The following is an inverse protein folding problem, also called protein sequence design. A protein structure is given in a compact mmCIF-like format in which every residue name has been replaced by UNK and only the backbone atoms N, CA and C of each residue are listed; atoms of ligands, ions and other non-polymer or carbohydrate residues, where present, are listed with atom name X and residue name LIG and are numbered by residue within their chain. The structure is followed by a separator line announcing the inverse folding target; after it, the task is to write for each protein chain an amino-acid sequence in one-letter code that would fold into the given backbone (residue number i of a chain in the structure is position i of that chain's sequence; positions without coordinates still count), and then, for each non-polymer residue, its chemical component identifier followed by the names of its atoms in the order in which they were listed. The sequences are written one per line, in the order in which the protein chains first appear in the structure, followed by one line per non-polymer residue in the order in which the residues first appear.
data_IF_720367690211
#
_entry.id   IF_720367690211
#
_cell.length_a   1.000
_cell.length_b   1.000
_cell.length_c   1.000
_cell.angle_alpha   90.00
_cell.angle_beta   90.00
_cell.angle_gamma   90.00
#
_symmetry.space_group_name_H-M   'P 1'
#
loop_
_entity.id
_entity.type
_entity.pdbx_description
1 polymer ?
#
# COMPACT_ATOMS: atom_id res chain seq x y z
N UNK A 1 -35.34 -12.88 -4.34
CA UNK A 1 -34.49 -12.22 -5.63
C UNK A 1 -32.83 -11.51 -4.98
N UNK A 2 -33.86 -9.98 -4.38
CA UNK A 2 -32.44 -9.39 -4.26
C UNK A 2 -31.37 -9.59 -3.25
N UNK A 3 -31.57 -10.54 -2.61
CA UNK A 3 -30.76 -11.06 -1.45
C UNK A 3 -29.69 -11.70 -1.83
N UNK A 4 -29.52 -12.55 -3.13
CA UNK A 4 -28.64 -13.07 -3.66
C UNK A 4 -28.14 -12.67 -4.97
N UNK A 5 -28.85 -11.64 -5.52
CA UNK A 5 -27.31 -10.61 -5.80
C UNK A 5 -26.87 -9.68 -5.12
N UNK A 6 -27.48 -9.51 -3.88
CA UNK A 6 -25.97 -9.11 -3.62
C UNK A 6 -25.44 -9.49 -2.49
N UNK A 7 -25.84 -10.81 -2.56
CA UNK A 7 -24.68 -11.62 -1.62
C UNK A 7 -23.73 -11.95 -3.12
N UNK A 8 -23.69 -11.97 -4.23
CA UNK A 8 -23.02 -12.73 -5.10
C UNK A 8 -22.17 -11.20 -6.16
N UNK A 9 -22.90 -9.80 -5.63
CA UNK A 9 -21.94 -8.69 -5.64
C UNK A 9 -20.98 -8.63 -4.05
N UNK A 10 -21.40 -8.99 -3.36
CA UNK A 10 -20.43 -8.77 -2.07
C UNK A 10 -19.26 -9.75 -2.33
N UNK A 11 -19.66 -11.32 -3.08
CA UNK A 11 -18.83 -12.37 -3.51
C UNK A 11 -17.55 -11.91 -4.45
N UNK A 12 -17.94 -11.06 -5.50
CA UNK A 12 -17.02 -10.79 -6.30
C UNK A 12 -16.27 -9.46 -5.55
N UNK A 13 -16.49 -8.33 -4.52
CA UNK A 13 -16.50 -7.41 -3.72
C UNK A 13 -14.95 -8.13 -3.04
N UNK A 14 -15.27 -9.11 -2.29
CA UNK A 14 -14.24 -9.49 -1.34
C UNK A 14 -13.19 -10.44 -2.48
N UNK A 15 -13.30 -10.85 -3.18
CA UNK A 15 -12.23 -11.68 -4.30
C UNK A 15 -11.46 -9.85 -4.99
N UNK A 16 -12.24 -9.04 -5.08
CA UNK A 16 -11.32 -7.75 -5.69
C UNK A 16 -10.44 -7.49 -4.68
N UNK A 17 -11.28 -7.14 -3.41
CA UNK A 17 -10.06 -6.25 -2.61
C UNK A 17 -8.83 -7.52 -1.76
N UNK A 18 -9.22 -8.57 -1.81
CA UNK A 18 -8.43 -9.64 -1.43
C UNK A 18 -7.23 -9.64 -2.86
N UNK A 19 -7.58 -9.45 -3.92
CA UNK A 19 -7.04 -9.25 -5.36
C UNK A 19 -6.24 -7.90 -4.97
N UNK A 20 -6.65 -6.94 -4.87
CA UNK A 20 -5.95 -5.58 -4.68
C UNK A 20 -4.78 -5.69 -3.21
N UNK A 21 -5.45 -6.49 -2.55
CA UNK A 21 -4.53 -6.17 -1.19
C UNK A 21 -3.18 -7.41 -1.71
N UNK A 22 -3.36 -8.25 -2.21
CA UNK A 22 -2.26 -9.05 -2.86
C UNK A 22 -1.22 -8.50 -3.81
N UNK A 23 -1.93 -7.51 -4.78
CA UNK A 23 -1.21 -6.77 -6.07
C UNK A 23 -0.62 -6.05 -5.35
N UNK A 24 -0.91 -4.91 -3.81
CA UNK A 24 -0.87 -4.18 -3.36
C UNK A 24 1.05 -4.31 -2.26
N UNK A 25 0.46 -5.42 -2.11
CA UNK A 25 1.84 -5.94 -1.72
C UNK A 25 2.90 -6.11 -2.49
N UNK A 26 2.71 -6.94 -3.29
CA UNK A 26 3.76 -7.20 -4.32
C UNK A 26 4.42 -6.31 -5.33
N UNK A 27 3.92 -5.10 -5.70
CA UNK A 27 3.56 -3.79 -6.03
C UNK A 27 4.76 -3.06 -5.17
N UNK A 28 4.64 -3.37 -3.69
CA UNK A 28 5.34 -2.74 -2.38
C UNK A 28 6.79 -3.30 -2.06
N UNK A 29 6.62 -4.57 -2.38
CA UNK A 29 8.10 -5.21 -2.31
C UNK A 29 8.76 -4.46 -3.62
N UNK A 30 8.44 -4.97 -4.64
CA UNK A 30 9.07 -4.89 -5.74
C UNK A 30 9.76 -2.89 -5.84
N UNK A 31 8.75 -1.85 -5.28
CA UNK A 31 9.23 -0.72 -5.53
C UNK A 31 10.46 -0.31 -4.52
N UNK A 32 10.18 -1.18 -3.43
CA UNK A 32 10.96 -1.36 -2.33
C UNK A 32 12.45 -1.87 -2.87
N UNK A 33 12.49 -2.94 -3.14
CA UNK A 33 13.67 -3.42 -4.25
C UNK A 33 14.72 -2.53 -5.02
N UNK A 34 13.84 -2.41 -5.63
CA UNK A 34 14.03 -1.00 -6.78
C UNK A 34 14.89 0.32 -6.32
N UNK A 35 14.19 0.96 -5.20
CA UNK A 35 14.96 1.87 -4.17
C UNK A 35 16.22 1.37 -4.20
N UNK A 36 16.65 0.22 -3.37
CA UNK A 36 17.73 0.27 -2.83
C UNK A 36 18.58 -0.67 -4.14
N UNK A 37 18.47 -1.65 -5.00
CA UNK A 37 19.03 -1.87 -6.39
C UNK A 37 19.22 -0.56 -7.48
N UNK A 38 18.81 0.56 -7.02
CA UNK A 38 19.05 1.86 -7.84
C UNK A 38 19.99 2.48 -7.18
N UNK A 39 19.76 2.44 -5.90
CA UNK A 39 20.75 3.26 -4.76
C UNK A 39 22.40 2.45 -4.82
N UNK A 40 22.38 0.92 -4.92
CA UNK A 40 23.49 0.20 -5.28
C UNK A 40 24.14 0.18 -6.91
N UNK A 41 23.38 0.28 -7.76
CA UNK A 41 23.81 0.69 -8.94
C UNK A 41 24.38 1.92 -9.31
N UNK A 42 23.90 2.70 -8.54
CA UNK A 42 24.32 4.26 -8.79
C UNK A 42 25.39 4.78 -7.91
N UNK A 43 25.56 4.08 -7.17
CA UNK A 43 27.07 4.06 -5.92
C UNK A 43 27.67 3.34 -7.11
N UNK A 44 27.93 2.32 -7.34
CA UNK A 44 29.08 1.65 -8.24
C UNK A 44 29.04 1.76 -9.47
N UNK A 45 28.22 2.28 -10.68
CA UNK A 45 28.12 2.62 -12.05
C UNK A 45 27.80 3.69 -12.50
N UNK A 46 27.04 4.56 -11.49
CA UNK A 46 26.72 6.28 -11.63
C UNK A 46 25.45 5.88 -12.45
N UNK A 47 24.54 4.72 -12.64
CA UNK A 47 23.45 4.66 -13.46
C UNK A 47 22.29 4.45 -12.66
N UNK A 48 21.03 4.93 -12.98
CA UNK A 48 19.71 4.40 -12.21
C UNK A 48 18.81 2.93 -12.94
N UNK A 49 19.84 2.07 -13.32
CA UNK A 49 19.55 1.04 -14.22
C UNK A 49 18.61 0.13 -13.46
N UNK A 50 18.97 -0.14 -11.73
CA UNK A 50 18.21 -0.82 -11.08
C UNK A 50 17.50 -0.50 -10.49
N UNK A 51 16.62 1.01 -10.77
CA UNK A 51 15.47 1.25 -10.10
C UNK A 51 14.37 0.94 -10.75
N UNK A 52 14.13 0.04 -11.94
CA UNK A 52 13.53 0.01 -12.81
C UNK A 52 12.68 0.82 -13.31
N UNK A 53 11.33 1.09 -12.84
CA UNK A 53 9.97 1.99 -12.95
C UNK A 53 10.34 3.31 -12.26
N UNK A 54 10.81 3.45 -11.30
CA UNK A 54 10.95 4.42 -10.11
C UNK A 54 12.55 5.17 -10.58
N UNK A 55 13.06 4.17 -11.93
CA UNK A 55 14.35 5.80 -12.21
C UNK A 55 13.86 6.76 -12.32
N UNK A 56 13.47 7.13 -13.43
CA UNK A 56 13.50 8.58 -13.57
C UNK A 56 12.81 9.56 -12.25
N UNK A 57 11.95 8.99 -11.01
CA UNK A 57 11.85 9.22 -9.88
C UNK A 57 13.12 9.33 -8.65
N UNK A 58 13.60 8.47 -9.14
CA UNK A 58 15.05 8.54 -8.06
C UNK A 58 16.05 9.42 -8.40
N UNK A 59 16.14 9.45 -10.06
CA UNK A 59 17.55 10.22 -10.74
C UNK A 59 16.46 11.57 -10.16
N UNK A 60 15.56 12.18 -10.55
CA UNK A 60 15.08 13.29 -10.10
C UNK A 60 15.32 13.90 -8.58
N UNK A 61 14.87 13.23 -7.45
CA UNK A 61 14.71 13.07 -6.26
C UNK A 61 16.56 13.43 -5.67
N UNK A 62 17.77 12.51 -6.31
CA UNK A 62 18.82 12.56 -6.59
C UNK A 62 19.43 13.63 -6.94
N UNK A 63 18.90 14.15 -7.58
CA UNK A 63 19.38 15.43 -8.11
C UNK A 63 19.34 16.60 -7.50
N UNK A 64 17.63 16.70 -6.52
CA UNK A 64 17.35 17.46 -5.69
C UNK A 64 17.98 17.61 -4.58
N UNK A 65 18.12 16.02 -4.15
CA UNK A 65 19.18 16.04 -2.72
C UNK A 65 20.67 16.49 -2.97
N UNK A 66 21.41 16.35 -4.24
CA UNK A 66 22.66 16.70 -4.51
C UNK A 66 22.82 17.82 -4.48
N UNK A 67 21.48 18.80 -5.34
CA UNK A 67 21.34 20.38 -5.36
C UNK A 67 21.88 21.09 -4.23
N UNK A 68 20.11 20.65 -3.25
CA UNK A 68 20.30 20.74 -1.17
C UNK A 68 21.76 20.53 -0.51
N UNK A 69 21.64 19.35 -0.82
CA UNK A 69 23.34 19.57 -0.22
C UNK A 69 24.39 20.29 -0.81
N UNK A 70 24.97 20.70 -1.95
CA UNK A 70 25.65 21.52 -2.21
C UNK A 70 25.48 23.03 -1.58
N UNK A 71 24.35 23.54 -1.24
CA UNK A 71 23.62 24.50 -0.69
C UNK A 71 23.82 24.32 0.71
N UNK A 72 23.91 23.53 1.78
CA UNK A 72 24.17 23.12 3.15
C UNK A 72 26.22 22.98 2.85
N UNK A 73 26.62 22.56 2.12
CA UNK A 73 28.13 22.50 2.41
C UNK A 73 28.69 24.48 1.74
N UNK A 74 27.42 25.19 1.09
CA UNK A 74 28.18 26.41 1.09
C UNK A 74 28.16 27.03 2.08
N UNK A 75 26.87 26.85 2.93
CA UNK A 75 26.48 27.29 4.18
C UNK A 75 27.42 27.03 5.33
N UNK A 76 27.55 25.85 5.20
CA UNK A 76 28.74 25.29 6.29
C UNK A 76 29.92 26.14 6.21
N UNK A 77 30.46 26.07 4.95
CA UNK A 77 31.85 26.98 4.92
C UNK A 77 31.81 28.19 5.12
N UNK A 78 30.46 29.09 5.77
CA UNK A 78 30.13 30.39 5.67
C UNK A 78 30.13 30.27 7.44
N UNK A 79 29.26 29.22 7.78
CA UNK A 79 29.28 29.29 9.12
C UNK A 79 29.23 27.50 9.66
N UNK A 80 30.15 27.27 9.86
CA UNK A 80 30.64 25.67 10.38
C UNK A 80 29.66 25.14 11.32
N UNK A 81 28.70 26.07 12.10
CA UNK A 81 28.39 25.55 13.56
C UNK A 81 26.78 25.48 13.14
N UNK A 82 26.47 25.30 11.40
CA UNK A 82 24.85 25.20 11.22
C UNK A 82 24.96 23.64 10.90
N UNK A 83 24.06 23.00 11.14
CA UNK A 83 23.33 21.94 11.07
C UNK A 83 21.92 21.70 10.11
N UNK A 84 21.31 22.35 10.05
CA UNK A 84 20.01 22.15 9.36
C UNK A 84 20.35 23.59 8.30
N UNK A 85 19.71 22.98 7.01
CA UNK A 85 19.90 23.82 6.00
C UNK A 85 18.92 24.59 6.18
N UNK A 86 17.52 24.87 6.80
CA UNK A 86 16.95 25.51 7.25
C UNK A 86 16.80 26.78 7.77
N UNK A 87 18.00 26.51 8.85
CA UNK A 87 18.92 27.84 9.76
C UNK A 87 19.47 28.68 8.65
N UNK A 88 20.01 27.91 8.01
CA UNK A 88 20.81 28.87 6.74
C UNK A 88 20.46 29.87 6.20
N UNK A 89 19.38 30.46 6.13
CA UNK A 89 18.32 31.01 5.51
C UNK A 89 18.81 31.37 3.70
N UNK A 90 19.49 32.90 3.76
CA UNK A 90 19.96 33.52 3.04
C UNK A 90 21.64 33.09 2.65
N UNK A 91 21.89 32.34 3.25
CA UNK A 91 23.21 31.25 3.16
C UNK A 91 23.40 29.81 2.60
N UNK A 92 22.04 29.36 2.64
CA UNK A 92 22.08 27.74 2.12
C UNK A 92 21.85 28.33 0.51
N UNK A 93 22.49 29.39 -0.29
CA UNK A 93 22.86 29.72 -2.14
C UNK A 93 23.17 28.64 -2.44
N UNK A 94 22.17 27.47 -3.41
CA UNK A 94 22.17 26.53 -4.43
C UNK A 94 23.36 27.16 -4.99
N UNK A 95 24.38 25.76 -5.97
CA UNK A 95 25.49 26.32 -7.13
C UNK A 95 24.60 27.00 -8.02
N UNK A 96 23.64 26.80 -7.90
CA UNK A 96 22.86 27.62 -9.37
C UNK A 96 22.18 29.02 -8.79
N UNK A 97 22.40 29.54 -7.65
CA UNK A 97 22.19 30.93 -7.12
C UNK A 97 20.46 31.24 -6.89
N UNK A 98 20.24 29.97 -6.63
CA UNK A 98 19.06 29.79 -5.94
C UNK A 98 19.00 29.63 -4.47
N UNK A 99 17.62 29.72 -4.03
CA UNK A 99 17.36 28.90 -2.40
C UNK A 99 17.44 27.70 -2.38
N UNK A 100 17.62 27.39 -1.21
CA UNK A 100 17.09 25.35 -1.05
C UNK A 100 16.00 25.49 -1.10
N UNK A 101 15.09 26.73 -0.28
CA UNK A 101 13.52 26.31 -0.40
C UNK A 101 12.39 26.70 -1.89
N UNK A 102 13.57 26.90 -3.10
CA UNK A 102 12.41 26.73 -4.01
C UNK A 102 13.31 24.98 -4.87
N UNK A 103 14.17 24.31 -3.70
CA UNK A 103 13.88 23.07 -4.21
C UNK A 103 12.54 22.34 -4.20
N UNK A 104 12.00 21.63 -5.37
CA UNK A 104 10.91 20.68 -5.13
C UNK A 104 10.36 19.97 -4.14
N UNK A 105 11.74 19.42 -4.01
CA UNK A 105 11.60 18.12 -3.09
C UNK A 105 12.16 18.66 -1.39
N UNK A 106 12.48 20.23 -1.28
CA UNK A 106 13.03 20.25 -0.03
C UNK A 106 12.22 19.74 1.06
N UNK A 107 10.57 19.91 1.29
CA UNK A 107 9.96 19.71 2.33
C UNK A 107 10.15 18.10 2.56
N UNK A 108 10.29 17.59 1.01
CA UNK A 108 10.31 15.89 1.40
C UNK A 108 10.90 15.25 1.95
N UNK A 109 12.31 16.05 1.68
CA UNK A 109 13.43 15.77 2.11
C UNK A 109 13.77 16.48 3.62
N UNK A 110 13.49 17.19 4.33
CA UNK A 110 12.90 17.72 5.49
C UNK A 110 12.36 16.71 6.40
N UNK A 111 11.23 16.44 5.84
CA UNK A 111 10.18 15.68 6.39
C UNK A 111 10.77 13.70 6.47
N UNK A 112 11.08 13.19 5.24
CA UNK A 112 12.14 12.46 5.33
C UNK A 112 13.01 12.34 6.41
N UNK A 113 13.83 13.01 6.39
CA UNK A 113 15.26 12.86 7.66
C UNK A 113 14.80 13.31 8.79
N UNK A 114 14.06 14.03 9.06
CA UNK A 114 13.50 14.15 10.40
C UNK A 114 12.54 12.95 10.94
N UNK A 115 11.96 12.92 9.93
CA UNK A 115 10.88 11.55 10.41
C UNK A 115 11.52 10.05 10.96
N UNK A 116 12.65 9.91 9.80
CA UNK A 116 13.30 8.36 9.85
C UNK A 116 14.59 8.32 10.70
N UNK A 117 15.28 9.50 11.03
CA UNK A 117 16.40 10.01 11.64
C UNK A 117 17.60 9.49 10.79
N UNK A 118 17.47 9.41 9.21
CA UNK A 118 18.29 9.22 7.79
C UNK A 118 19.09 10.05 7.90
N UNK A 119 20.46 10.05 6.95
CA UNK A 119 21.22 10.80 6.40
C UNK A 119 21.64 10.60 4.83
N UNK A 120 22.25 11.05 4.09
CA UNK A 120 22.20 11.32 2.66
C UNK A 120 20.72 10.89 1.87
N UNK A 121 20.86 10.03 0.37
CA UNK A 121 19.98 9.59 -0.09
C UNK A 121 20.23 7.96 -0.25
N UNK A 122 21.42 8.07 -0.91
CA UNK A 122 22.09 6.59 -1.37
C UNK A 122 22.96 6.32 -0.85
N UNK A 123 23.74 6.92 0.14
CA UNK A 123 25.12 6.63 1.15
C UNK A 123 24.62 7.49 2.49
N UNK A 124 25.36 6.40 3.75
CA UNK A 124 25.68 7.14 4.84
C UNK A 124 26.28 8.41 4.55
N UNK A 125 25.22 9.90 4.76
CA UNK A 125 26.02 11.02 5.19
C UNK A 125 25.58 11.73 6.17
N UNK A 126 26.00 13.04 6.52
CA UNK A 126 25.59 13.60 7.38
C UNK A 126 24.09 14.33 6.91
N UNK A 127 23.05 14.40 8.11
CA UNK A 127 22.06 15.10 7.02
C UNK A 127 21.71 16.22 6.72
N UNK A 128 20.90 16.22 5.71
CA UNK A 128 21.08 18.05 5.39
C UNK A 128 19.95 18.63 6.24
N UNK A 129 18.87 18.51 7.19
CA UNK A 129 17.99 18.82 8.19
C UNK A 129 18.98 18.32 9.61
N UNK A 130 18.66 19.09 10.28
CA UNK A 130 19.23 18.27 11.73
C UNK A 130 17.78 18.92 12.57
N UNK A 131 17.70 17.80 13.33
CA UNK A 131 16.61 18.18 14.77
C UNK A 131 17.74 18.68 15.41
N UNK A 132 17.07 20.40 16.10
CA UNK A 132 17.68 20.87 16.64
C UNK A 132 17.91 20.27 18.16
N UNK A 133 18.10 18.93 18.49
CA UNK A 133 18.06 18.25 19.65
C UNK A 133 19.88 17.66 19.28
N UNK A 134 20.38 17.37 18.21
CA UNK A 134 20.80 16.27 17.62
C UNK A 134 22.89 17.03 17.39
N UNK A 135 22.51 18.05 18.73
CA UNK A 135 24.29 18.34 18.50
C UNK A 135 25.43 17.13 18.38
N UNK A 136 25.09 16.15 19.31
CA UNK A 136 26.03 14.63 18.91
C UNK A 136 26.13 14.15 17.51
N UNK A 137 25.25 14.48 16.89
CA UNK A 137 25.13 13.72 15.02
C UNK A 137 25.29 14.00 14.08
N UNK A 138 26.50 14.34 14.26
CA UNK A 138 27.57 14.85 13.20
C UNK A 138 28.13 13.32 12.05
N UNK A 139 27.80 12.61 13.47
CA UNK A 139 27.96 11.15 12.67
C UNK A 139 27.23 10.57 11.42
N UNK A 140 27.74 10.00 10.16
CA UNK A 140 27.03 9.17 9.04
C UNK A 140 25.67 8.51 9.70
N UNK A 141 24.89 8.62 9.09
CA UNK A 141 23.37 8.01 9.44
C UNK A 141 23.52 7.19 8.65
N UNK A 142 22.47 6.48 8.54
CA UNK A 142 21.96 5.43 7.30
C UNK A 142 21.71 6.08 6.18
N UNK A 143 21.48 5.50 5.23
CA UNK A 143 21.08 6.07 4.12
C UNK A 143 19.46 6.04 4.17
N UNK A 144 19.15 7.43 3.68
CA UNK A 144 17.55 7.51 3.66
C UNK A 144 17.15 6.44 2.61
N UNK A 145 17.31 6.30 1.68
CA UNK A 145 16.85 4.73 0.75
C UNK A 145 16.67 3.88 1.54
N UNK A 146 17.27 3.37 2.28
CA UNK A 146 17.34 1.93 3.54
C UNK A 146 16.23 2.15 4.34
N UNK A 147 15.39 3.52 4.75
CA UNK A 147 14.75 3.38 5.67
C UNK A 147 12.82 3.47 5.06
N UNK A 148 13.35 4.20 4.23
CA UNK A 148 12.32 4.41 2.70
C UNK A 148 11.80 2.90 1.88
N UNK A 149 12.49 2.39 1.92
CA UNK A 149 12.15 0.65 1.19
C UNK A 149 11.66 0.12 2.65
N UNK A 150 12.14 -0.18 3.58
CA UNK A 150 11.10 -0.51 4.69
C UNK A 150 10.23 0.06 4.83
N UNK A 151 9.81 1.06 4.78
CA UNK A 151 8.69 2.06 5.02
C UNK A 151 7.88 1.70 3.96
N UNK A 152 8.30 1.49 2.94
CA UNK A 152 7.65 0.62 1.80
C UNK A 152 7.11 -0.32 1.32
N UNK A 153 7.83 -0.74 2.08
CA UNK A 153 7.65 -2.70 2.26
C UNK A 153 6.56 -2.87 3.44
N UNK A 154 6.83 -2.11 4.67
CA UNK A 154 5.93 -2.11 5.79
C UNK A 154 4.77 -1.46 5.34
N UNK A 155 4.39 -0.60 4.25
CA UNK A 155 2.86 -0.39 4.00
C UNK A 155 2.46 -0.92 3.36
N UNK A 156 2.76 -1.57 2.65
CA UNK A 156 2.05 -2.90 1.35
C UNK A 156 2.27 -3.61 2.24
N UNK A 157 2.65 -3.94 3.38
CA UNK A 157 2.35 -5.28 4.09
C UNK A 157 0.52 -5.22 5.14
N UNK A 158 0.78 -3.59 5.54
CA UNK A 158 0.08 -3.09 6.25
C UNK A 158 -1.75 -2.91 5.48
N UNK A 159 -1.53 -2.33 4.30
CA UNK A 159 -2.85 -2.14 3.28
C UNK A 159 -3.23 -3.81 2.57
N UNK A 160 -2.03 -4.60 2.25
CA UNK A 160 -2.76 -5.76 2.23
C UNK A 160 -2.94 -6.88 3.78
N UNK A 161 -3.14 -6.69 4.50
CA UNK A 161 -3.51 -7.06 6.14
C UNK A 161 -5.08 -6.59 5.98
N UNK A 162 -5.13 -5.22 6.04
CA UNK A 162 -6.47 -4.68 5.79
C UNK A 162 -7.63 -4.74 4.99
N UNK A 163 -7.14 -5.05 3.53
CA UNK A 163 -7.88 -6.13 2.23
C UNK A 163 -8.03 -7.17 2.53
N UNK A 164 -7.27 -7.84 3.31
CA UNK A 164 -7.56 -8.96 3.67
C UNK A 164 -8.49 -9.58 4.30
N UNK A 165 -8.01 -8.68 5.82
CA UNK A 165 -9.46 -8.81 6.65
C UNK A 165 -10.53 -8.09 6.32
N UNK A 166 -10.75 -7.01 5.50
CA UNK A 166 -11.73 -6.64 5.13
C UNK A 166 -12.74 -7.61 3.81
N UNK A 167 -11.46 -8.05 3.27
CA UNK A 167 -12.13 -9.17 2.53
C UNK A 167 -13.14 -10.37 3.27
N UNK A 168 -12.65 -10.80 4.20
CA UNK A 168 -12.87 -11.65 4.78
C UNK A 168 -14.09 -11.36 5.73
N UNK A 169 -14.42 -10.38 6.23
CA UNK A 169 -15.79 -10.08 6.50
C UNK A 169 -16.86 -9.94 5.25
N UNK A 170 -16.35 -9.10 4.29
CA UNK A 170 -17.17 -9.03 3.01
C UNK A 170 -17.88 -10.78 2.66
N UNK A 171 -17.20 -11.47 2.89
CA UNK A 171 -17.02 -12.91 2.31
C UNK A 171 -18.21 -13.71 3.55
N UNK A 172 -17.61 -13.06 4.31
CA UNK A 172 -18.74 -14.12 5.31
C UNK A 172 -20.40 -13.09 5.17
N UNK A 173 -20.51 -11.85 5.37
CA UNK A 173 -21.71 -11.46 4.71
C UNK A 173 -22.15 -12.50 3.71
N UNK A 174 -21.47 -12.12 2.77
CA UNK A 174 -21.83 -12.46 1.68
C UNK A 174 -22.70 -14.25 1.78
N UNK A 175 -21.77 -15.36 2.29
CA UNK A 175 -22.26 -16.20 2.91
C UNK A 175 -23.66 -16.68 3.91
N UNK A 176 -24.20 -15.26 4.60
CA UNK A 176 -24.71 -15.28 5.55
C UNK A 176 -26.38 -14.99 4.43
N UNK A 177 -25.78 -13.90 3.74
CA UNK A 177 -27.08 -13.42 3.16
C UNK A 177 -27.48 -14.41 1.90
N UNK A 178 -26.66 -15.21 1.52
CA UNK A 178 -26.98 -16.81 0.34
C UNK A 178 -27.63 -17.30 1.10
N UNK A 179 -26.82 -17.94 2.19
CA UNK A 179 -27.91 -18.98 2.89
C UNK A 179 -29.02 -18.65 3.36
N UNK A 180 -29.37 -17.36 4.01
CA UNK A 180 -30.68 -16.69 4.20
C UNK A 180 -31.56 -16.95 2.92
N UNK A 181 -31.01 -16.45 1.78
CA UNK A 181 -32.09 -16.38 0.49
C UNK A 181 -31.87 -17.65 -0.38
N UNK A 182 -31.63 -18.86 0.41
CA UNK A 182 -31.55 -20.39 -0.47
C UNK A 182 -32.66 -20.79 0.73
N UNK A 183 -32.75 -20.78 2.30
CA UNK A 183 -33.14 -21.18 2.97
C UNK A 183 -35.03 -20.56 3.05
N UNK A 184 -34.95 -19.27 2.67
CA UNK A 184 -36.16 -18.84 2.17
C UNK A 184 -37.01 -19.58 0.88
N UNK A 185 -36.18 -19.85 0.24
CA UNK A 185 -36.80 -20.20 -0.69
C UNK A 185 -37.08 -21.60 -1.04
N UNK A 186 -36.32 -22.69 -0.25
CA UNK A 186 -36.44 -24.02 0.64
C UNK A 186 -38.14 -24.17 1.02
N UNK A 187 -38.13 -22.93 2.25
CA UNK A 187 -39.48 -23.12 2.56
C UNK A 187 -40.95 -22.94 1.88
N UNK A 188 -40.91 -21.94 0.63
CA UNK A 188 -41.65 -21.54 -0.27
C UNK A 188 -42.00 -22.57 -1.28
N UNK A 189 -40.94 -23.50 -1.47
CA UNK A 189 -41.29 -24.90 -1.82
C UNK A 189 -41.92 -25.57 -1.38
N UNK A 190 -41.71 -26.06 -0.21
CA UNK A 190 -42.66 -27.24 1.00
C UNK A 190 -43.44 -26.75 1.53
N UNK A 191 -44.36 -25.73 1.45
CA UNK A 191 -45.66 -24.90 1.12
C UNK A 191 -46.59 -25.29 -0.22
N UNK A 192 -45.62 -24.99 -1.43
CA UNK A 192 -46.23 -25.30 -2.69
C UNK A 192 -46.21 -27.31 -3.16
N UNK A 193 -45.60 -27.86 -2.10
CA UNK A 193 -45.98 -29.40 -2.44
C UNK A 193 -46.83 -30.07 -0.82
N UNK A 194 -46.90 -29.22 -0.39
CA UNK A 194 -48.04 -29.62 0.71
C UNK A 194 -49.51 -29.02 0.11
N UNK A 195 -49.61 -28.54 -0.52
CA UNK A 195 -50.89 -27.84 -1.12
C UNK A 195 -51.55 -28.05 -1.70
N UNK A 196 -50.82 -29.32 -2.32
CA UNK A 196 -51.44 -29.89 -3.26
C UNK A 196 -52.47 -31.05 -3.00
N UNK A 197 -53.89 -31.08 -2.85
CA UNK A 197 -54.39 -32.03 -2.11
C UNK A 197 -54.94 -33.33 -3.60
N UNK A 198 -53.94 -33.89 -3.94
CA UNK A 198 -54.20 -34.81 -4.61
C UNK A 198 -53.60 -36.27 -5.22
N UNK A 199 -54.43 -36.79 -3.96
CA UNK A 199 -53.92 -38.54 -4.32
C UNK A 199 -54.89 -39.30 -2.95
N UNK A 200 -56.45 -39.19 -2.85
CA UNK A 200 -57.42 -40.36 -2.75
C UNK A 200 -57.63 -41.20 -3.93
N UNK A 201 -56.35 -42.07 -3.92
CA UNK A 201 -56.14 -43.57 -4.60
C UNK A 201 -56.72 -44.50 -3.88
N UNK A 202 -57.44 -44.68 -3.35
CA UNK A 202 -58.28 -46.47 -3.15
C UNK A 202 -59.79 -46.46 -3.13
N UNK A 203 -60.14 -46.88 -4.16
CA UNK A 203 -60.86 -48.53 -4.43
C UNK A 203 -61.81 -48.40 -5.53
N UNK A 204 -61.18 -49.07 -6.44
CA UNK A 204 -61.72 -50.28 -7.91
C UNK A 204 -61.85 -51.32 -7.16
N UNK A 205 -62.46 -51.72 -6.03
CA UNK A 205 -62.60 -53.35 -5.16
C UNK A 205 -63.55 -54.19 -6.83
N UNK A 206 -62.63 -55.08 -7.38
CA UNK A 206 -63.17 -56.41 -7.94
C UNK A 206 -64.67 -56.94 -7.06
N UNK A 207 -65.98 -56.91 -7.55
CA UNK A 207 -66.82 -57.93 -7.15
C UNK A 207 -66.93 -58.68 -8.55
N UNK A 208 -66.27 -59.95 -8.40
CA UNK A 208 -66.95 -60.54 -8.67
C UNK A 208 -68.18 -61.92 -8.56
N UNK A 209 -68.60 -63.09 -9.25
CA UNK A 209 -69.25 -64.09 -9.38
C UNK A 209 -70.85 -63.56 -8.70
N UNK A 210 -72.16 -63.54 -9.11
CA UNK A 210 -73.25 -64.45 -9.15
C UNK A 210 -74.27 -65.09 -9.88
N UNK A 211 -73.73 -65.87 -10.89
CA UNK A 211 -74.96 -66.67 -11.43
C UNK A 211 -74.94 -67.93 -10.93
N UNK A 212 -76.00 -68.36 -9.91
CA UNK A 212 -76.80 -69.22 -9.96
C UNK A 212 -78.13 -69.26 -9.29
#
# INVERSE_FOLDING_TARGET
FFRAQLAVFLLVLAAVLAGAGCFTFVSADTSAQWILDGCDVHHTRGTWAGAGRLKKKMRRAYADYALLRSGLEVCRSLNPLVYDLAECGVRARLAQGGEASEVELYGWFQHVQVKFECGGFCRDEVPLFGLAQLSETLSSRTACADKLSLSVESLGHILCAIAVLTSVIVLGVSLVLFSNATYSIDQEYEEIDASDPGDESDSCSDNDSQFH
#
